data_IF_949972266687
#
_entry.id   IF_949972266687
#
_cell.length_a   1.000
_cell.length_b   1.000
_cell.length_c   1.000
_cell.angle_alpha   90.00
_cell.angle_beta   90.00
_cell.angle_gamma   90.00
#
_symmetry.space_group_name_H-M   'P 1'
#
loop_
_entity.id
_entity.type
_entity.pdbx_description
1 polymer ?
#
# COMPACT_ATOMS: atom_id res chain seq x y z
N UNK A 1 -10.27 -11.59 -6.14
CA UNK A 1 -10.77 -12.27 -4.97
C UNK A 1 -9.57 -12.72 -3.87
N UNK A 2 -8.35 -12.65 -3.88
CA UNK A 2 -7.07 -12.56 -2.99
C UNK A 2 -7.25 -11.39 -2.81
N UNK A 3 -7.00 -10.53 -3.20
CA UNK A 3 -6.51 -8.75 -2.92
C UNK A 3 -8.06 -8.56 -1.78
N UNK A 4 -9.14 -9.14 -2.04
CA UNK A 4 -10.49 -8.66 -1.91
C UNK A 4 -10.52 -9.21 -0.52
N UNK A 5 -9.94 -10.56 -0.10
CA UNK A 5 -10.15 -11.16 1.34
C UNK A 5 -9.23 -10.78 2.19
N UNK A 6 -8.00 -10.07 2.20
CA UNK A 6 -6.81 -9.33 2.52
C UNK A 6 -7.89 -8.20 2.50
N UNK A 7 -7.64 -7.46 2.23
CA UNK A 7 -8.85 -5.94 2.72
C UNK A 7 -9.88 -6.86 3.82
N UNK A 8 -10.53 -7.26 3.33
CA UNK A 8 -11.86 -7.94 4.47
C UNK A 8 -11.05 -8.56 5.96
N UNK A 9 -9.91 -9.39 6.08
CA UNK A 9 -9.65 -9.60 6.96
C UNK A 9 -8.57 -8.67 7.43
N UNK A 10 -8.14 -7.56 6.74
CA UNK A 10 -7.49 -6.37 8.00
C UNK A 10 -8.36 -5.21 8.31
N UNK A 11 -9.65 -5.41 7.79
CA UNK A 11 -11.11 -4.75 8.26
C UNK A 11 -11.45 -5.43 9.81
N UNK A 12 -11.27 -6.61 9.70
CA UNK A 12 -11.50 -7.49 10.89
C UNK A 12 -10.61 -7.01 11.96
N UNK A 13 -9.28 -7.08 10.99
CA UNK A 13 -8.74 -7.07 12.69
C UNK A 13 -8.04 -5.53 12.97
N UNK A 14 -9.12 -4.36 12.90
CA UNK A 14 -9.08 -3.10 13.23
C UNK A 14 -8.23 -2.43 12.03
N UNK A 15 -7.37 -2.80 11.35
CA UNK A 15 -7.05 -2.14 10.71
C UNK A 15 -7.19 -1.12 9.62
N UNK A 16 -6.88 0.30 9.56
CA UNK A 16 -7.63 1.82 9.04
C UNK A 16 -7.23 1.85 7.61
N UNK A 17 -5.76 1.85 7.52
CA UNK A 17 -5.22 1.94 6.22
C UNK A 17 -3.98 0.88 5.47
N UNK A 18 -4.40 0.35 4.48
CA UNK A 18 -3.38 -0.52 4.20
C UNK A 18 -2.50 0.44 3.00
N UNK A 19 -0.77 0.38 3.17
CA UNK A 19 0.10 0.85 2.73
C UNK A 19 0.87 -0.02 1.63
N UNK A 20 1.34 0.46 0.72
CA UNK A 20 2.24 -0.97 -0.40
C UNK A 20 3.36 0.15 -1.54
N UNK A 21 4.32 -0.20 -1.96
CA UNK A 21 5.28 -0.24 -3.10
C UNK A 21 4.61 -1.14 -3.84
N UNK A 22 4.85 -0.20 -5.28
CA UNK A 22 4.41 -1.37 -6.61
C UNK A 22 5.42 -0.51 -7.63
N UNK A 23 5.94 -1.14 -8.46
CA UNK A 23 6.94 -1.19 -9.60
C UNK A 23 5.59 -1.24 -10.96
N UNK A 24 5.00 -2.47 -11.34
CA UNK A 24 4.44 -2.92 -11.88
C UNK A 24 2.87 -3.14 -11.80
N UNK A 25 2.62 -3.16 -11.18
CA UNK A 25 1.32 -3.63 -11.06
C UNK A 25 0.30 -1.98 -10.10
N UNK A 26 0.79 -0.66 -10.35
CA UNK A 26 0.26 -0.01 -9.98
C UNK A 26 -1.33 0.58 -10.44
N UNK A 27 -1.23 0.29 -11.26
CA UNK A 27 -2.36 0.37 -12.39
C UNK A 27 -3.86 -0.55 -11.72
N UNK A 28 -3.06 -2.13 -11.48
CA UNK A 28 -4.22 -2.86 -11.30
C UNK A 28 -4.91 -2.13 -9.58
N UNK A 29 -3.73 -2.06 -8.71
CA UNK A 29 -4.57 -1.10 -7.54
C UNK A 29 -5.10 -0.36 -7.10
N UNK A 30 -4.86 0.96 -8.17
CA UNK A 30 -5.72 2.02 -8.84
C UNK A 30 -6.92 1.66 -9.21
N UNK A 31 -7.04 1.03 -9.82
CA UNK A 31 -8.49 0.44 -10.48
C UNK A 31 -9.59 -0.50 -8.99
N UNK A 32 -8.45 -1.14 -7.68
CA UNK A 32 -9.27 -1.40 -6.82
C UNK A 32 -9.54 -0.19 -5.47
N UNK A 33 -9.22 1.11 -6.04
CA UNK A 33 -9.81 2.10 -4.84
C UNK A 33 -8.63 2.47 -4.01
N UNK A 34 -7.24 1.78 -4.76
CA UNK A 34 -5.76 2.51 -4.10
C UNK A 34 -5.58 3.88 -4.64
N UNK A 35 -5.24 4.61 -3.31
CA UNK A 35 -4.31 6.12 -4.35
C UNK A 35 -2.97 6.04 -4.31
N UNK A 36 -2.88 6.70 -5.42
CA UNK A 36 -1.05 6.92 -5.11
C UNK A 36 -0.91 8.79 -4.34
N UNK A 37 0.07 8.42 -3.64
CA UNK A 37 0.70 9.54 -2.53
C UNK A 37 1.94 9.54 -2.58
N UNK A 38 2.14 10.66 -2.63
CA UNK A 38 4.14 11.22 -1.89
C UNK A 38 4.32 9.83 -1.17
N UNK A 39 5.38 9.29 -1.57
CA UNK A 39 6.07 8.26 -0.63
C UNK A 39 7.01 9.22 0.69
N UNK A 40 7.02 10.53 0.71
CA UNK A 40 7.07 10.76 1.61
C UNK A 40 6.28 11.20 3.09
N UNK A 41 4.66 10.55 2.65
CA UNK A 41 3.65 10.94 3.31
C UNK A 41 3.39 9.58 4.25
N UNK A 42 4.03 8.40 3.90
CA UNK A 42 4.09 7.24 4.32
C UNK A 42 4.36 7.67 5.80
N UNK A 43 3.58 6.81 6.92
CA UNK A 43 4.21 6.61 8.25
C UNK A 43 5.22 6.42 8.31
N UNK A 44 5.96 7.00 9.29
CA UNK A 44 7.66 6.46 9.99
C UNK A 44 7.79 5.05 10.53
N UNK A 45 6.38 4.72 10.27
CA UNK A 45 6.54 2.66 10.70
C UNK A 45 6.59 2.28 9.39
N UNK A 46 5.88 2.62 8.38
CA UNK A 46 5.81 2.04 6.95
C UNK A 46 7.12 2.32 6.58
N UNK A 47 7.58 3.97 6.46
CA UNK A 47 8.89 3.77 5.49
C UNK A 47 10.25 3.17 6.16
N UNK A 48 9.93 3.15 7.45
CA UNK A 48 11.25 2.33 7.97
C UNK A 48 11.33 0.45 7.53
N UNK A 49 10.44 0.42 6.89
CA UNK A 49 10.50 -0.95 6.07
C UNK A 49 11.33 -1.28 4.80
N UNK A 50 11.93 -2.57 5.30
CA UNK A 50 13.31 -3.01 3.82
C UNK A 50 12.12 -2.82 2.40
N UNK A 51 11.00 -2.52 2.42
CA UNK A 51 10.18 -2.13 1.14
C UNK A 51 10.45 -0.82 0.32
N UNK A 52 10.20 -0.56 1.66
CA UNK A 52 10.83 1.18 1.55
C UNK A 52 12.15 1.32 1.58
N UNK A 53 12.53 0.94 1.97
CA UNK A 53 14.77 1.59 2.43
C UNK A 53 15.61 1.01 1.15
N UNK A 54 14.92 -0.54 0.88
CA UNK A 54 16.31 -1.04 -0.25
C UNK A 54 15.30 -2.28 -1.30
N UNK A 55 13.85 -2.47 -1.02
CA UNK A 55 13.88 -4.11 -1.74
C UNK A 55 13.11 -3.33 -3.06
N UNK A 56 12.30 -1.86 -2.85
CA UNK A 56 11.88 -1.21 -4.26
C UNK A 56 12.64 -0.38 -4.65
N UNK A 57 12.92 -0.14 -5.92
CA UNK A 57 13.49 0.94 -6.20
C UNK A 57 12.96 2.63 -6.16
N UNK A 58 13.45 3.38 -6.11
CA UNK A 58 13.04 4.82 -5.76
C UNK A 58 11.81 5.35 -6.82
N UNK A 59 11.91 4.92 -8.18
CA UNK A 59 10.97 4.81 -8.95
C UNK A 59 9.49 3.97 -8.36
N UNK A 60 9.41 3.37 -7.97
CA UNK A 60 8.00 2.35 -7.39
C UNK A 60 7.37 2.76 -6.53
N UNK A 61 5.45 3.30 -7.09
CA UNK A 61 4.40 4.13 -6.82
C UNK A 61 4.11 3.73 -5.64
N UNK A 62 4.04 4.33 -4.78
CA UNK A 62 3.32 4.53 -3.40
C UNK A 62 2.28 4.65 -3.28
N UNK A 63 1.49 3.75 -2.73
CA UNK A 63 0.00 3.59 -2.91
C UNK A 63 -0.53 3.72 -1.32
N UNK A 64 -1.56 4.06 -1.25
CA UNK A 64 -2.31 3.81 0.49
C UNK A 64 -4.00 3.92 -0.27
N UNK A 65 -4.25 2.56 0.91
CA UNK A 65 -6.35 2.54 0.55
C UNK A 65 -6.60 2.58 2.10
N UNK A 66 -7.85 3.36 2.52
CA UNK A 66 -8.37 3.74 3.60
C UNK A 66 -9.34 2.50 3.74
N UNK A 67 -9.34 1.39 4.46
CA UNK A 67 -10.19 0.40 4.88
C UNK A 67 -12.01 0.79 5.92
N UNK A 68 -11.46 1.77 6.72
CA UNK A 68 -13.18 2.30 7.26
C UNK A 68 -13.59 3.51 6.58
#
# INVERSE_FOLDING_TARGET
AVLAAIEAFAKREGVEQLHLLTDSAAAFFTGQGYQARDRSLAPASIGATAQFKTLCPASATYLSKRLV
#
